data_IF_148205066180
#
_entry.id   IF_148205066180
#
_cell.length_a   1.000
_cell.length_b   1.000
_cell.length_c   1.000
_cell.angle_alpha   90.00
_cell.angle_beta   90.00
_cell.angle_gamma   90.00
#
_symmetry.space_group_name_H-M   'P 1'
#
loop_
_entity.id
_entity.type
_entity.pdbx_description
1 polymer ?
#
# COMPACT_ATOMS: atom_id res chain seq x y z
N UNK A 1 -34.07 -47.07 -16.06
CA UNK A 1 -33.11 -46.75 -17.24
C UNK A 1 -31.76 -46.49 -16.42
N UNK A 2 -30.78 -47.53 -16.66
CA UNK A 2 -29.31 -47.58 -16.58
C UNK A 2 -28.63 -47.07 -17.84
N UNK A 3 -27.94 -46.19 -17.69
CA UNK A 3 -27.22 -45.61 -18.78
C UNK A 3 -25.82 -46.33 -18.86
N UNK A 4 -24.91 -47.72 -19.29
CA UNK A 4 -23.65 -47.72 -19.26
C UNK A 4 -22.81 -47.03 -19.96
N UNK A 5 -22.29 -46.09 -19.59
CA UNK A 5 -21.37 -45.39 -20.33
C UNK A 5 -19.62 -46.43 -20.44
N UNK A 6 -19.74 -46.84 -21.18
CA UNK A 6 -18.12 -47.75 -21.20
C UNK A 6 -17.42 -47.13 -21.52
N UNK A 7 -16.19 -46.67 -20.90
CA UNK A 7 -15.59 -45.34 -20.96
C UNK A 7 -14.17 -46.53 -20.79
N UNK A 8 -13.26 -47.18 -22.40
CA UNK A 8 -12.28 -47.97 -22.05
C UNK A 8 -11.26 -47.13 -21.35
N UNK A 9 -10.32 -48.21 -20.70
CA UNK A 9 -9.42 -47.88 -19.64
C UNK A 9 -8.11 -47.84 -20.67
N UNK A 10 -7.18 -46.91 -20.76
CA UNK A 10 -5.90 -46.81 -21.18
C UNK A 10 -5.06 -45.67 -20.07
N UNK A 11 -4.29 -45.50 -19.72
CA UNK A 11 -3.29 -44.97 -19.19
C UNK A 11 -3.43 -43.56 -18.30
N UNK A 12 -2.48 -43.49 -17.45
CA UNK A 12 -1.40 -42.28 -16.76
C UNK A 12 -2.05 -40.47 -16.94
N UNK A 13 -2.65 -40.14 -15.73
CA UNK A 13 -1.67 -39.70 -14.66
C UNK A 13 -2.94 -39.02 -13.47
N UNK A 14 -2.88 -40.13 -12.18
CA UNK A 14 -2.46 -39.48 -11.17
C UNK A 14 -2.64 -37.95 -10.64
N UNK A 15 -2.94 -37.07 -11.20
CA UNK A 15 -2.64 -35.72 -10.33
C UNK A 15 -4.32 -35.09 -10.25
N UNK A 16 -4.95 -35.10 -9.05
CA UNK A 16 -6.42 -34.46 -8.71
C UNK A 16 -5.85 -33.10 -8.12
N UNK A 17 -5.37 -32.19 -9.03
CA UNK A 17 -5.33 -30.94 -9.18
C UNK A 17 -6.59 -30.29 -8.57
N UNK A 18 -6.30 -29.91 -7.15
CA UNK A 18 -8.03 -29.49 -6.53
C UNK A 18 -7.63 -27.99 -7.19
N UNK A 19 -8.89 -27.56 -7.98
CA UNK A 19 -8.59 -26.57 -8.63
C UNK A 19 -9.72 -25.76 -7.18
N UNK A 20 -8.27 -25.00 -6.48
CA UNK A 20 -8.98 -23.96 -5.63
C UNK A 20 -8.82 -22.67 -6.65
N UNK A 21 -9.79 -22.03 -6.68
CA UNK A 21 -9.69 -20.45 -7.49
C UNK A 21 -8.38 -20.23 -7.07
N UNK A 22 -7.24 -20.02 -7.24
CA UNK A 22 -6.24 -19.36 -7.22
C UNK A 22 -6.55 -18.11 -7.59
N UNK A 23 -7.12 -16.92 -6.52
CA UNK A 23 -7.21 -15.56 -7.34
C UNK A 23 -6.17 -15.33 -7.24
N UNK A 24 -5.51 -15.18 -8.78
CA UNK A 24 -4.90 -14.72 -9.56
C UNK A 24 -4.49 -13.13 -8.69
N UNK A 25 -4.29 -12.90 -7.22
CA UNK A 25 -3.69 -11.33 -7.12
C UNK A 25 -2.66 -11.05 -8.55
N UNK A 26 -3.10 -9.83 -8.88
CA UNK A 26 -2.20 -9.07 -9.73
C UNK A 26 -0.90 -8.89 -9.34
N UNK A 27 0.24 -8.92 -10.15
CA UNK A 27 1.76 -9.21 -9.52
C UNK A 27 1.92 -7.59 -9.29
N UNK A 28 2.02 -7.30 -8.20
CA UNK A 28 2.15 -5.62 -7.77
C UNK A 28 3.85 -5.55 -7.94
N UNK A 29 4.01 -4.45 -8.86
CA UNK A 29 5.24 -3.86 -8.98
C UNK A 29 6.06 -3.20 -8.27
N UNK A 30 7.00 -4.10 -7.54
CA UNK A 30 7.76 -3.17 -6.96
C UNK A 30 9.49 -3.07 -7.23
N UNK A 31 9.99 -2.14 -6.76
CA UNK A 31 9.93 -1.02 -5.85
C UNK A 31 8.87 -0.20 -6.10
N UNK A 32 7.65 -0.13 -4.82
CA UNK A 32 6.36 0.99 -5.42
C UNK A 32 7.17 2.56 -4.97
N UNK A 33 7.34 3.47 -5.56
CA UNK A 33 7.67 4.82 -4.79
C UNK A 33 6.56 5.87 -5.12
N UNK A 34 6.70 6.66 -4.59
CA UNK A 34 5.83 7.83 -4.29
C UNK A 34 5.91 8.70 -3.22
N UNK A 35 5.69 10.17 -3.55
CA UNK A 35 5.89 11.39 -3.06
C UNK A 35 5.15 11.29 -1.18
N UNK A 36 5.68 11.55 -0.05
CA UNK A 36 4.31 11.37 0.78
C UNK A 36 5.70 12.03 1.90
N UNK A 37 4.97 13.11 2.82
CA UNK A 37 5.07 13.80 3.81
C UNK A 37 5.21 12.73 4.35
N UNK A 38 5.46 13.36 5.95
CA UNK A 38 4.80 12.38 7.40
C UNK A 38 3.94 13.68 8.22
N UNK A 39 3.35 13.17 8.67
CA UNK A 39 2.07 13.97 9.77
C UNK A 39 2.60 13.55 11.20
N UNK A 40 2.94 14.52 11.79
CA UNK A 40 3.24 14.22 13.29
C UNK A 40 1.83 14.60 13.74
N UNK A 41 1.60 13.49 15.18
CA UNK A 41 0.53 13.85 15.86
C UNK A 41 0.80 14.41 17.20
N UNK A 42 0.26 15.80 17.06
CA UNK A 42 0.30 16.19 18.45
C UNK A 42 -0.39 16.48 19.46
N UNK A 43 -0.12 15.61 20.42
CA UNK A 43 -0.91 15.24 21.33
C UNK A 43 -1.18 16.37 22.63
N UNK A 44 -0.92 16.91 22.60
CA UNK A 44 -1.36 18.03 23.58
C UNK A 44 -2.25 18.46 22.76
N UNK A 45 -2.61 18.78 21.67
CA UNK A 45 -3.95 19.09 20.86
C UNK A 45 -4.72 18.16 20.52
N UNK A 46 -4.45 16.83 20.23
CA UNK A 46 -4.86 15.59 19.74
C UNK A 46 -4.90 15.71 18.55
N UNK A 47 -4.28 16.57 17.73
CA UNK A 47 -4.57 16.94 16.49
C UNK A 47 -3.56 16.28 15.24
N UNK A 48 -3.54 15.56 14.00
CA UNK A 48 -2.46 15.81 12.65
C UNK A 48 -2.26 16.64 12.51
N UNK A 49 -0.71 17.29 12.68
CA UNK A 49 -0.10 18.32 11.53
C UNK A 49 0.63 17.92 10.78
N UNK A 50 0.00 18.32 10.01
CA UNK A 50 1.41 17.96 8.61
C UNK A 50 2.57 18.37 8.26
N UNK A 51 3.30 17.58 8.48
CA UNK A 51 4.74 18.41 8.47
C UNK A 51 5.07 19.25 7.30
N UNK A 52 5.23 20.49 6.80
CA UNK A 52 6.06 21.07 5.92
C UNK A 52 7.03 19.93 5.12
N UNK A 53 7.83 19.50 5.65
CA UNK A 53 8.63 18.16 4.88
C UNK A 53 8.31 17.45 3.84
N UNK A 54 9.20 17.79 2.62
CA UNK A 54 8.86 16.94 1.75
C UNK A 54 9.44 15.31 1.68
N UNK A 55 8.77 14.35 1.32
CA UNK A 55 8.99 12.96 1.42
C UNK A 55 8.81 12.21 0.50
N UNK A 56 9.48 11.42 0.18
CA UNK A 56 9.44 10.22 -0.76
C UNK A 56 9.64 8.76 0.15
N UNK A 57 8.48 7.74 0.02
CA UNK A 57 8.37 6.68 0.39
C UNK A 57 8.85 5.60 -0.76
N UNK A 58 9.45 5.03 -0.72
CA UNK A 58 9.70 3.45 -1.18
C UNK A 58 9.56 2.21 -0.21
N UNK A 59 8.82 1.45 -1.55
CA UNK A 59 8.48 -0.08 -1.04
C UNK A 59 9.13 -1.25 -1.37
N UNK A 60 9.99 -2.13 -0.90
CA UNK A 60 10.90 -3.04 -1.50
C UNK A 60 10.35 -4.45 -0.82
N UNK A 61 10.81 -5.98 -2.14
CA UNK A 61 11.12 -6.63 -1.04
C UNK A 61 11.98 -6.61 0.09
N UNK A 62 12.29 -7.52 1.10
CA UNK A 62 12.75 -7.24 2.48
C UNK A 62 13.80 -8.69 1.95
N UNK A 63 15.18 -8.28 1.72
CA UNK A 63 15.81 -9.91 2.07
C UNK A 63 15.29 -10.43 3.33
N UNK A 64 14.70 -10.03 4.03
CA UNK A 64 14.97 -10.85 5.44
C UNK A 64 13.39 -11.88 5.24
N UNK A 65 12.71 -12.31 4.14
CA UNK A 65 11.85 -13.29 3.92
C UNK A 65 11.20 -13.15 2.72
N UNK A 66 10.01 -13.83 2.37
CA UNK A 66 8.75 -13.96 1.89
C UNK A 66 7.93 -13.23 2.75
N UNK A 67 6.88 -12.58 2.02
CA UNK A 67 6.03 -11.74 2.93
C UNK A 67 7.04 -10.49 4.27
N UNK A 68 8.33 -10.34 3.75
CA UNK A 68 8.78 -9.00 4.71
C UNK A 68 9.24 -7.93 3.87
N UNK A 69 8.71 -6.65 3.58
CA UNK A 69 8.87 -5.58 2.75
C UNK A 69 9.62 -4.56 3.58
N UNK A 70 10.46 -3.61 3.06
CA UNK A 70 11.61 -2.73 3.72
C UNK A 70 10.48 -1.59 2.83
N UNK A 71 10.40 -0.87 4.09
CA UNK A 71 9.27 0.88 3.62
C UNK A 71 10.63 2.04 4.19
N UNK A 72 10.74 2.12 3.29
CA UNK A 72 11.53 3.60 3.84
C UNK A 72 10.80 4.63 3.35
N UNK A 73 11.27 5.61 4.22
CA UNK A 73 10.45 6.88 4.42
C UNK A 73 12.02 8.04 4.23
N UNK A 74 11.91 8.48 2.95
CA UNK A 74 13.34 9.21 2.98
C UNK A 74 12.53 11.02 3.07
N UNK A 75 13.28 11.78 3.65
CA UNK A 75 13.09 13.06 3.39
C UNK A 75 14.40 13.70 2.07
N UNK A 76 13.04 14.69 1.24
CA UNK A 76 13.69 14.94 0.38
C UNK A 76 14.17 16.15 0.41
N UNK A 77 13.97 17.43 1.63
CA UNK A 77 14.64 18.18 1.91
C UNK A 77 16.02 17.90 3.08
N UNK A 78 17.17 18.67 2.51
CA UNK A 78 18.36 18.26 2.92
C UNK A 78 18.63 18.95 4.65
N UNK A 79 17.96 19.68 5.09
CA UNK A 79 18.06 20.11 6.07
C UNK A 79 17.97 19.20 7.69
N UNK A 80 17.24 18.56 7.98
CA UNK A 80 16.82 17.78 9.14
C UNK A 80 15.86 16.70 9.23
N UNK A 81 15.35 15.98 8.30
CA UNK A 81 14.85 14.95 8.62
C UNK A 81 15.77 13.84 8.44
N UNK A 82 15.88 12.63 9.13
CA UNK A 82 16.43 11.90 8.93
C UNK A 82 15.63 10.77 8.11
N UNK A 83 16.81 9.51 7.37
CA UNK A 83 15.89 8.38 6.74
C UNK A 83 15.56 7.39 7.65
N UNK A 84 13.76 7.00 7.14
CA UNK A 84 13.38 6.70 8.38
C UNK A 84 13.28 4.88 7.79
N UNK A 85 13.59 3.55 7.81
CA UNK A 85 13.66 2.30 7.21
C UNK A 85 13.02 1.83 8.13
N UNK A 86 11.83 1.24 7.88
CA UNK A 86 10.84 0.37 8.57
C UNK A 86 10.99 -1.29 7.67
N UNK A 87 10.78 -2.03 9.02
CA UNK A 87 10.79 -3.06 8.67
C UNK A 87 9.08 -3.68 8.38
N UNK A 88 8.19 -3.60 7.31
CA UNK A 88 6.22 -4.34 7.30
C UNK A 88 6.67 -5.73 7.09
N UNK A 89 5.86 -6.38 7.42
CA UNK A 89 5.44 -7.60 7.50
C UNK A 89 4.03 -7.93 6.98
N UNK A 90 4.18 -8.71 6.13
CA UNK A 90 2.39 -8.80 5.44
C UNK A 90 1.48 -9.30 6.33
N UNK A 91 0.48 -9.01 6.62
CA UNK A 91 -0.61 -9.04 7.63
C UNK A 91 -0.07 -8.49 8.73
N UNK A 92 0.74 -8.01 9.09
CA UNK A 92 1.17 -7.03 10.39
C UNK A 92 0.68 -5.97 10.93
N UNK A 93 0.50 -5.30 9.29
CA UNK A 93 0.50 -3.92 9.09
C UNK A 93 -1.07 -3.26 8.05
N UNK A 94 -1.75 -1.96 9.19
CA UNK A 94 -2.91 -1.85 8.56
C UNK A 94 -2.84 -0.54 8.02
N UNK A 95 -3.10 -0.64 6.57
CA UNK A 95 -3.07 1.01 6.09
C UNK A 95 -4.69 0.92 5.66
N UNK A 96 -4.72 2.00 6.13
CA UNK A 96 -6.14 3.59 6.10
C UNK A 96 -6.09 4.58 5.57
N UNK A 97 -6.89 5.07 4.75
CA UNK A 97 -7.14 6.26 4.25
C UNK A 97 -7.97 6.96 5.84
N UNK A 98 -7.49 8.36 5.95
CA UNK A 98 -7.63 9.16 6.38
C UNK A 98 -8.87 10.52 6.33
N UNK A 99 -9.87 10.08 6.13
CA UNK A 99 -10.65 10.88 5.58
C UNK A 99 -10.96 12.22 6.73
N UNK A 100 -10.97 12.27 7.78
CA UNK A 100 -10.73 13.30 8.92
C UNK A 100 -10.00 14.43 8.86
N UNK A 101 -9.19 14.48 7.63
CA UNK A 101 -8.33 15.42 7.62
C UNK A 101 -8.13 16.91 6.67
N UNK A 102 -8.44 17.80 7.13
CA UNK A 102 -9.03 18.87 6.12
C UNK A 102 -8.08 18.56 4.84
N UNK A 103 -7.27 18.31 4.07
CA UNK A 103 -6.26 17.92 3.74
C UNK A 103 -6.48 16.79 2.89
N UNK A 104 -7.78 15.58 2.69
CA UNK A 104 -7.98 14.74 2.33
C UNK A 104 -7.25 13.61 1.99
N UNK A 105 -6.11 14.04 1.81
CA UNK A 105 -4.99 12.66 1.16
C UNK A 105 -3.65 12.32 2.14
N UNK A 106 -4.32 12.06 3.55
CA UNK A 106 -3.64 11.72 4.59
C UNK A 106 -4.04 9.37 4.92
N UNK A 107 -2.96 9.10 5.02
CA UNK A 107 -2.96 7.68 4.79
C UNK A 107 -2.37 7.35 5.86
N UNK A 108 -2.69 6.49 7.00
CA UNK A 108 -2.24 5.93 8.04
C UNK A 108 -1.76 4.16 8.38
N UNK A 109 -0.33 4.47 8.00
CA UNK A 109 0.14 2.78 8.60
C UNK A 109 0.14 2.70 9.93
N UNK A 110 -0.42 1.20 10.34
CA UNK A 110 -0.75 1.16 11.53
C UNK A 110 -0.06 -0.51 11.81
N UNK A 111 0.94 -0.36 12.91
CA UNK A 111 1.64 -1.76 13.09
C UNK A 111 0.84 -2.19 13.90
N UNK A 112 0.35 -3.71 13.74
CA UNK A 112 -0.42 -4.48 14.90
C UNK A 112 0.44 -5.21 15.89
N UNK A 113 1.54 -5.23 15.48
CA UNK A 113 2.68 -5.97 16.18
C UNK A 113 3.31 -4.92 17.62
N UNK A 114 3.53 -3.50 17.18
CA UNK A 114 4.53 -2.68 17.82
C UNK A 114 3.32 -1.50 18.13
N UNK A 115 1.86 -1.35 17.80
CA UNK A 115 1.15 -0.12 17.84
C UNK A 115 1.28 1.43 17.96
N UNK A 116 2.47 0.92 17.03
CA UNK A 116 3.14 1.82 16.20
C UNK A 116 2.20 2.58 15.41
N UNK A 117 1.73 4.03 15.06
CA UNK A 117 1.16 4.69 13.92
C UNK A 117 1.88 5.55 13.32
N UNK A 118 2.22 5.49 12.15
CA UNK A 118 2.79 6.03 11.36
C UNK A 118 2.01 6.88 10.53
N UNK A 119 1.54 8.41 9.90
CA UNK A 119 0.95 9.09 9.47
C UNK A 119 1.29 9.65 8.00
N UNK A 120 0.73 9.70 7.16
CA UNK A 120 1.85 9.87 5.92
C UNK A 120 0.79 10.82 5.10
N UNK A 121 1.20 11.43 4.19
CA UNK A 121 0.25 12.77 3.65
C UNK A 121 0.83 12.35 2.34
N UNK A 122 -0.04 12.10 1.16
CA UNK A 122 0.80 12.22 -0.45
C UNK A 122 0.69 13.23 -0.92
N UNK A 123 1.98 13.27 -1.48
CA UNK A 123 2.61 14.99 -2.01
C UNK A 123 3.15 14.78 -3.97
N UNK A 124 2.28 13.66 -3.75
CA UNK A 124 2.78 13.65 -5.70
C UNK A 124 2.16 14.00 -6.19
N UNK A 125 3.28 15.08 -6.75
CA UNK A 125 2.63 16.23 -7.36
C UNK A 125 2.45 15.53 -9.08
N UNK A 126 0.92 15.88 -8.87
CA UNK A 126 0.03 15.87 -10.40
C UNK A 126 1.15 16.78 -11.64
N UNK A 127 1.77 16.51 -11.68
CA UNK A 127 2.95 17.07 -13.14
C UNK A 127 2.09 16.78 -14.17
N UNK A 128 0.80 17.16 -14.67
CA UNK A 128 0.15 17.91 -15.47
C UNK A 128 -1.17 19.12 -15.24
N UNK A 129 -0.98 20.39 -15.53
CA UNK A 129 -2.45 20.66 -15.48
C UNK A 129 -3.77 20.90 -14.74
N UNK A 130 -3.24 22.15 -13.96
CA UNK A 130 -4.16 22.90 -13.41
C UNK A 130 -4.67 23.63 -14.25
N UNK A 131 -5.76 23.31 -15.41
CA UNK A 131 -6.41 24.14 -16.21
C UNK A 131 -7.68 23.79 -16.72
N UNK A 132 -8.42 24.60 -16.03
CA UNK A 132 -10.31 24.45 -16.14
C UNK A 132 -10.77 24.04 -15.08
N UNK A 133 -11.65 24.39 -14.20
CA UNK A 133 -13.09 24.61 -13.76
C UNK A 133 -13.30 22.68 -13.27
N UNK A 134 -12.85 22.51 -12.41
CA UNK A 134 -13.43 21.37 -11.38
C UNK A 134 -12.68 21.52 -10.05
N UNK A 135 -13.53 21.31 -8.79
CA UNK A 135 -13.70 21.74 -7.67
C UNK A 135 -12.28 21.04 -7.12
N UNK A 136 -11.13 21.43 -6.51
CA UNK A 136 -10.00 20.91 -6.63
C UNK A 136 -9.93 20.00 -5.16
N UNK A 137 -10.91 19.32 -4.46
CA UNK A 137 -10.72 19.12 -3.24
C UNK A 137 -11.04 17.23 -3.27
N UNK A 138 -11.65 16.83 -4.18
CA UNK A 138 -12.07 15.45 -4.38
C UNK A 138 -11.97 14.58 -5.36
N UNK A 139 -10.45 14.87 -5.82
CA UNK A 139 -10.04 13.89 -7.10
C UNK A 139 -8.54 13.08 -5.94
N UNK A 140 -8.65 11.81 -5.10
CA UNK A 140 -7.78 11.28 -5.48
C UNK A 140 -6.93 11.08 -6.91
N UNK A 141 -5.41 11.60 -6.68
CA UNK A 141 -5.21 11.28 -8.75
C UNK A 141 -5.60 9.54 -8.47
N UNK A 142 -5.56 9.31 -10.24
CA UNK A 142 -6.00 7.99 -9.95
C UNK A 142 -5.06 7.27 -9.29
N UNK A 143 -3.40 7.56 -9.63
CA UNK A 143 -2.37 7.04 -9.21
C UNK A 143 -2.30 6.93 -7.51
N UNK A 144 -2.73 7.70 -6.84
CA UNK A 144 -3.40 7.48 -5.22
C UNK A 144 -3.85 6.19 -4.91
N UNK A 145 -4.94 6.19 -5.39
CA UNK A 145 -5.93 5.01 -5.60
C UNK A 145 -5.10 3.49 -5.58
N UNK A 146 -4.46 3.96 -7.04
CA UNK A 146 -3.50 2.47 -7.80
C UNK A 146 -2.32 2.17 -6.42
N UNK A 147 -1.82 3.52 -5.78
CA UNK A 147 -0.67 2.86 -4.81
C UNK A 147 -1.74 2.63 -3.29
N UNK A 148 -2.64 3.38 -3.07
CA UNK A 148 -2.90 2.61 -2.04
C UNK A 148 -3.85 0.99 -1.79
N UNK A 149 -4.17 0.83 -3.45
CA UNK A 149 -5.03 -0.24 -3.28
C UNK A 149 -3.41 -1.71 -3.51
N UNK A 150 -2.55 -0.99 -4.14
CA UNK A 150 -1.48 -1.70 -4.31
C UNK A 150 -0.80 -2.12 -2.80
N UNK A 151 -0.11 -1.27 -1.96
CA UNK A 151 -0.43 -0.88 -0.53
C UNK A 151 -0.86 -2.13 0.53
N UNK A 152 -2.49 -1.82 0.23
CA UNK A 152 -3.29 -2.96 1.06
C UNK A 152 -3.13 -4.23 0.76
N UNK A 153 -2.97 -4.40 -0.99
CA UNK A 153 -2.69 -5.93 -1.10
C UNK A 153 -1.89 -6.73 -0.83
N UNK A 154 -0.31 -5.84 -0.87
CA UNK A 154 1.08 -6.11 -0.51
C UNK A 154 0.90 -6.45 1.04
N UNK A 155 0.38 -5.49 1.77
CA UNK A 155 0.65 -4.98 2.65
C UNK A 155 -0.34 -6.09 4.33
N UNK A 156 -1.49 -5.89 3.60
CA UNK A 156 -2.54 -6.48 4.23
C UNK A 156 -3.14 -7.88 4.32
N UNK A 157 -3.02 -8.41 2.77
CA UNK A 157 -3.43 -9.51 1.99
C UNK A 157 -2.57 -10.42 1.74
#
# INVERSE_FOLDING_TARGET
MKIHLFVPLDKQDFSFILLYPQTTKMPVSLPLRFNAGQVSFNEALQKYIPLPTPGEIIVDNSPEGDGCYSFVWRPRDSTSAETEELLVFQGDVVWQKINSCTSGRVYMLAFLSSGAKHLYWMQDVNDEGAMEDGDPLSADSKKDLEIASQMREVLCE
#
